data_IF_206437828666
#
_entry.id   IF_206437828666
#
_cell.length_a   1.000
_cell.length_b   1.000
_cell.length_c   1.000
_cell.angle_alpha   90.00
_cell.angle_beta   90.00
_cell.angle_gamma   90.00
#
_symmetry.space_group_name_H-M   'P 1'
#
loop_
_entity.id
_entity.type
_entity.pdbx_description
1 polymer ?
#
# COMPACT_ATOMS: atom_id res chain seq x y z
N UNK A 1 1.35 4.57 -20.50
CA UNK A 1 0.82 2.94 -19.67
C UNK A 1 -1.01 3.24 -20.14
N UNK A 2 -1.81 2.21 -20.07
CA UNK A 2 -3.10 2.47 -20.57
C UNK A 2 -4.07 2.57 -19.77
N UNK A 3 -5.05 3.61 -19.87
CA UNK A 3 -6.08 4.33 -19.17
C UNK A 3 -6.48 3.41 -17.87
N UNK A 4 -6.87 1.84 -18.40
CA UNK A 4 -7.51 0.71 -17.64
C UNK A 4 -5.84 0.21 -16.82
N UNK A 5 -4.78 0.45 -17.10
CA UNK A 5 -4.11 -0.01 -15.93
C UNK A 5 -3.40 1.14 -14.54
N UNK A 6 -3.63 2.14 -15.31
CA UNK A 6 -3.81 3.42 -14.47
C UNK A 6 -4.82 3.19 -13.41
N UNK A 7 -6.14 3.13 -13.98
CA UNK A 7 -6.92 3.50 -13.09
C UNK A 7 -6.50 1.70 -12.04
N UNK A 8 -6.11 0.74 -12.53
CA UNK A 8 -6.38 -0.37 -11.54
C UNK A 8 -4.94 -0.07 -10.83
N UNK A 9 -4.02 0.74 -10.80
CA UNK A 9 -3.08 0.85 -10.07
C UNK A 9 -3.54 1.79 -9.03
N UNK A 10 -4.36 2.93 -9.26
CA UNK A 10 -5.02 3.67 -8.20
C UNK A 10 -5.88 3.20 -7.09
N UNK A 11 -6.63 2.26 -7.69
CA UNK A 11 -7.73 1.27 -6.66
C UNK A 11 -6.56 0.35 -5.59
N UNK A 12 -5.18 0.02 -6.48
CA UNK A 12 -4.53 -0.68 -5.68
C UNK A 12 -3.81 0.16 -4.36
N UNK A 13 -3.28 1.63 -5.35
CA UNK A 13 -2.93 1.92 -4.15
C UNK A 13 -3.72 2.46 -2.99
N UNK A 14 -5.22 2.67 -3.30
CA UNK A 14 -6.00 3.25 -2.47
C UNK A 14 -6.75 1.83 -1.73
N UNK A 15 -6.67 0.70 -1.65
CA UNK A 15 -6.64 -0.66 -1.10
C UNK A 15 -5.20 -0.68 0.25
N UNK A 16 -4.22 -0.53 -0.88
CA UNK A 16 -2.90 -0.77 0.17
C UNK A 16 -2.96 0.69 1.20
N UNK A 17 -3.32 1.60 0.94
CA UNK A 17 -3.33 2.66 1.65
C UNK A 17 -4.38 2.60 2.86
N UNK A 18 -5.44 2.20 2.40
CA UNK A 18 -6.30 1.89 3.86
C UNK A 18 -5.94 0.83 4.90
N UNK A 19 -5.50 -0.16 4.34
CA UNK A 19 -5.13 -1.38 4.57
C UNK A 19 -3.90 -1.07 5.82
N UNK A 20 -2.98 0.23 5.65
CA UNK A 20 -2.24 0.83 6.43
C UNK A 20 -2.84 1.21 7.82
N UNK A 21 -3.76 2.46 7.08
CA UNK A 21 -4.60 3.16 8.05
C UNK A 21 -5.11 1.97 9.30
N UNK A 22 -5.58 0.74 8.73
CA UNK A 22 -6.15 0.52 9.61
C UNK A 22 -5.66 -0.33 10.37
N UNK A 23 -4.21 -0.83 9.62
CA UNK A 23 -3.22 -2.02 10.92
C UNK A 23 -2.82 -0.42 12.07
N UNK A 24 -2.49 0.60 11.44
CA UNK A 24 -1.60 1.02 12.15
C UNK A 24 -2.61 2.04 13.17
N UNK A 25 -3.84 2.21 12.86
CA UNK A 25 -4.97 3.54 13.56
C UNK A 25 -5.73 2.09 14.54
N UNK A 26 -6.28 0.71 14.13
CA UNK A 26 -7.40 0.26 14.86
C UNK A 26 -7.17 -1.23 14.90
N UNK A 27 -5.88 -1.66 14.76
CA UNK A 27 -5.39 -3.47 15.57
C UNK A 27 -4.44 -2.76 16.67
N UNK A 28 -4.47 -3.65 17.73
CA UNK A 28 -3.89 -4.11 18.54
C UNK A 28 -2.19 -3.85 18.49
N UNK A 29 -1.50 -3.60 19.30
CA UNK A 29 -0.01 -3.95 19.13
C UNK A 29 0.61 -5.51 19.09
N UNK A 30 -0.33 -5.86 20.27
CA UNK A 30 -0.70 -7.81 20.14
C UNK A 30 -1.10 -8.40 19.67
N UNK A 31 -1.87 -8.09 18.03
CA UNK A 31 -1.98 -9.10 17.00
C UNK A 31 -0.84 -9.00 16.37
N UNK A 32 -0.51 -10.69 15.72
CA UNK A 32 0.08 -10.79 14.75
C UNK A 32 -0.44 -11.23 13.01
N UNK A 33 0.67 -10.69 12.47
CA UNK A 33 -0.54 -10.28 10.97
C UNK A 33 0.42 -11.17 10.36
N UNK A 34 -0.06 -11.82 8.95
CA UNK A 34 0.73 -12.06 8.22
C UNK A 34 0.70 -11.24 6.70
N UNK A 35 2.08 -11.18 6.57
CA UNK A 35 2.29 -10.12 4.99
C UNK A 35 2.96 -10.97 4.63
N UNK A 36 2.49 -11.61 3.41
CA UNK A 36 2.34 -12.36 2.12
C UNK A 36 2.98 -13.79 2.67
N UNK A 37 3.98 -14.18 2.85
CA UNK A 37 5.08 -15.28 3.35
C UNK A 37 5.36 -15.31 5.04
N UNK A 38 5.42 -14.19 5.47
CA UNK A 38 6.08 -13.47 6.84
C UNK A 38 4.80 -13.69 7.83
N UNK A 39 4.76 -14.88 8.28
CA UNK A 39 3.72 -15.25 9.25
C UNK A 39 4.48 -14.31 11.35
N UNK A 40 3.88 -13.60 11.94
CA UNK A 40 4.01 -13.31 13.24
C UNK A 40 4.58 -11.63 13.13
N UNK A 41 4.29 -10.97 11.70
CA UNK A 41 4.61 -9.87 11.63
C UNK A 41 4.07 -8.83 12.35
N UNK A 42 4.92 -7.50 13.26
CA UNK A 42 4.35 -7.09 14.26
C UNK A 42 3.64 -6.14 13.59
N UNK A 43 2.70 -5.43 14.06
CA UNK A 43 1.44 -4.30 13.63
C UNK A 43 2.35 -2.85 12.85
N UNK A 44 3.43 -2.64 13.40
CA UNK A 44 4.15 -1.71 12.72
C UNK A 44 4.78 -1.99 11.60
N UNK A 45 5.71 -3.26 11.58
CA UNK A 45 5.78 -3.70 10.29
C UNK A 45 5.26 -4.04 9.06
N UNK A 46 3.74 -4.69 9.68
CA UNK A 46 2.60 -4.58 8.27
C UNK A 46 2.11 -3.28 8.21
N UNK A 47 2.03 -2.26 8.98
CA UNK A 47 1.24 -0.72 8.73
C UNK A 47 2.41 -0.36 7.70
N UNK A 48 3.57 -0.44 7.76
CA UNK A 48 4.62 0.73 7.39
C UNK A 48 5.01 -0.53 6.04
N UNK A 49 4.70 -1.46 6.33
CA UNK A 49 4.89 -2.31 4.54
C UNK A 49 3.74 -1.78 3.34
N UNK A 50 2.34 -2.24 3.96
CA UNK A 50 1.16 -1.56 3.21
C UNK A 50 1.37 -0.04 2.71
N UNK A 51 1.59 0.56 3.71
CA UNK A 51 2.26 2.19 3.72
C UNK A 51 2.88 2.28 2.61
N UNK A 52 4.59 2.07 2.48
CA UNK A 52 5.34 2.20 1.54
C UNK A 52 4.52 1.37 0.33
N UNK A 53 4.22 0.36 0.05
CA UNK A 53 3.57 0.15 -1.09
C UNK A 53 2.47 1.22 -1.94
N UNK A 54 1.25 1.36 -0.89
CA UNK A 54 0.53 2.36 -1.28
C UNK A 54 1.23 3.33 -1.97
N UNK A 55 2.69 4.49 -0.75
CA UNK A 55 3.30 5.13 -2.09
C UNK A 55 3.89 5.12 -3.30
N UNK A 56 4.44 3.93 -3.42
CA UNK A 56 4.98 3.44 -4.50
C UNK A 56 4.36 3.48 -5.52
N UNK A 57 3.35 2.40 -5.18
CA UNK A 57 2.36 2.71 -6.48
C UNK A 57 1.81 4.60 -6.96
N UNK A 58 1.23 4.99 -5.82
CA UNK A 58 0.55 6.76 -6.20
C UNK A 58 2.16 7.38 -6.73
N UNK A 59 3.02 7.00 -6.34
CA UNK A 59 4.54 7.61 -7.51
C UNK A 59 4.74 7.01 -8.27
N UNK A 60 4.48 5.76 -9.05
CA UNK A 60 4.26 5.26 -10.04
C UNK A 60 3.24 6.15 -11.04
N UNK A 61 2.27 6.08 -10.78
CA UNK A 61 1.44 6.92 -11.17
C UNK A 61 1.67 8.67 -11.72
N UNK A 62 2.18 8.94 -10.73
CA UNK A 62 2.49 10.47 -10.83
C UNK A 62 3.98 10.82 -11.86
N UNK A 63 5.09 9.87 -11.63
CA UNK A 63 6.09 10.12 -12.60
C UNK A 63 6.04 9.75 -13.68
N UNK A 64 4.86 8.97 -14.03
CA UNK A 64 4.60 8.52 -15.77
C UNK A 64 4.03 9.99 -15.92
N UNK A 65 2.97 10.35 -15.13
CA UNK A 65 2.52 12.14 -15.68
C UNK A 65 3.24 13.07 -15.95
N UNK A 66 5.01 12.84 -15.61
CA UNK A 66 5.72 13.55 -15.33
C UNK A 66 6.58 13.50 -17.08
N UNK A 67 6.33 12.03 -17.60
CA UNK A 67 6.89 12.06 -18.66
C UNK A 67 6.21 12.21 -20.12
N UNK A 68 5.17 12.67 -20.07
CA UNK A 68 3.90 13.08 -20.63
C UNK A 68 3.89 14.40 -21.16
N UNK A 69 5.09 15.31 -20.06
CA UNK A 69 4.89 17.13 -20.78
C UNK A 69 6.32 16.97 -21.16
#
# INVERSE_FOLDING_TARGET
MKKIVKGFIWVLAIIYGLNALYILFFMSSEDDFDLLVFEGVSKWTAGFSYLVFAIVLFLSIKFEKKKEV
#
